data_IF_722253934882
#
_entry.id   IF_722253934882
#
_cell.length_a   1.000
_cell.length_b   1.000
_cell.length_c   1.000
_cell.angle_alpha   90.00
_cell.angle_beta   90.00
_cell.angle_gamma   90.00
#
_symmetry.space_group_name_H-M   'P 1'
#
loop_
_entity.id
_entity.type
_entity.pdbx_description
1 polymer ?
#
# COMPACT_ATOMS: atom_id res chain seq x y z
N UNK A 1 -26.92 3.49 22.91
CA UNK A 1 -25.65 3.37 23.35
C UNK A 1 -24.99 4.49 22.52
N UNK A 2 -23.96 5.36 22.83
CA UNK A 2 -22.71 6.07 21.99
C UNK A 2 -22.40 5.36 21.42
N UNK A 3 -23.16 5.44 19.74
CA UNK A 3 -21.66 4.62 18.86
C UNK A 3 -20.68 5.08 18.63
N UNK A 4 -19.70 3.99 18.25
CA UNK A 4 -18.41 4.63 18.19
C UNK A 4 -17.74 5.98 16.82
N UNK A 5 -16.73 6.42 17.04
CA UNK A 5 -16.30 7.08 16.04
C UNK A 5 -16.54 5.95 14.11
N UNK A 6 -16.61 6.69 13.39
CA UNK A 6 -16.15 6.12 12.02
C UNK A 6 -14.74 5.79 11.72
N UNK A 7 -14.64 4.98 11.14
CA UNK A 7 -12.96 4.59 10.71
C UNK A 7 -13.43 4.24 9.14
N UNK A 8 -12.01 5.05 8.89
CA UNK A 8 -11.36 5.52 7.18
C UNK A 8 -10.06 4.73 7.33
N UNK A 9 -10.00 3.57 6.70
CA UNK A 9 -8.95 2.81 6.57
C UNK A 9 -8.14 2.42 5.33
N UNK A 10 -6.93 3.98 5.49
CA UNK A 10 -6.06 3.69 4.01
C UNK A 10 -5.45 2.95 4.05
N UNK A 11 -5.09 1.84 3.06
CA UNK A 11 -3.72 1.13 2.94
C UNK A 11 -2.95 1.75 1.85
N UNK A 12 -1.95 2.02 1.52
CA UNK A 12 -1.03 1.99 0.18
C UNK A 12 -0.25 0.65 0.13
N UNK A 13 0.36 0.24 -1.19
CA UNK A 13 1.08 -0.70 -1.84
C UNK A 13 2.01 -0.10 -1.76
N UNK A 14 3.04 -1.11 -0.96
CA UNK A 14 4.57 -1.03 -1.67
C UNK A 14 4.94 0.67 -1.03
N UNK A 15 4.74 1.41 -0.28
CA UNK A 15 5.23 2.43 0.37
C UNK A 15 6.08 2.43 1.33
N UNK A 16 7.54 3.36 0.90
CA UNK A 16 8.17 2.79 2.06
C UNK A 16 7.98 3.90 3.30
N UNK A 17 8.33 3.93 4.51
CA UNK A 17 8.46 5.19 5.18
C UNK A 17 8.64 6.27 5.32
N UNK A 18 9.90 6.96 4.42
CA UNK A 18 10.55 7.66 3.89
C UNK A 18 9.67 8.49 2.82
N UNK A 19 9.02 7.77 1.94
CA UNK A 19 8.48 8.05 0.62
C UNK A 19 7.18 9.19 1.42
N UNK A 20 7.64 10.07 2.05
CA UNK A 20 6.58 11.24 2.26
C UNK A 20 7.81 12.63 2.41
N UNK A 21 7.14 14.07 2.71
CA UNK A 21 7.47 15.35 2.91
C UNK A 21 7.82 15.16 3.86
N UNK A 22 6.67 14.80 5.19
CA UNK A 22 6.19 14.59 6.26
C UNK A 22 7.44 13.99 7.38
N UNK A 23 8.34 12.76 6.40
CA UNK A 23 9.08 12.15 7.07
C UNK A 23 10.67 12.81 6.74
N UNK A 24 10.53 13.60 6.02
CA UNK A 24 12.04 14.77 5.91
C UNK A 24 12.76 14.22 4.67
N UNK A 25 12.12 13.75 3.70
CA UNK A 25 12.00 14.29 2.13
C UNK A 25 11.83 14.69 1.43
N UNK A 26 12.65 16.22 1.16
CA UNK A 26 12.05 16.83 0.68
C UNK A 26 11.62 17.26 -0.82
N UNK A 27 11.78 16.33 -1.63
CA UNK A 27 11.73 16.23 -2.83
C UNK A 27 10.11 15.12 -3.19
N UNK A 28 9.77 14.43 -2.13
CA UNK A 28 8.21 14.09 -1.90
C UNK A 28 7.33 14.88 -2.02
N UNK A 29 6.63 14.63 -2.73
CA UNK A 29 5.61 16.04 -2.84
C UNK A 29 4.30 15.01 -2.46
N UNK A 30 3.84 14.94 -1.17
CA UNK A 30 2.55 14.37 -1.01
C UNK A 30 1.63 15.12 0.28
N UNK A 31 1.50 16.43 -0.13
CA UNK A 31 0.79 17.42 0.58
C UNK A 31 0.00 16.60 1.55
N UNK A 32 -1.16 15.84 1.17
CA UNK A 32 -2.46 15.59 1.63
C UNK A 32 -2.15 14.27 2.99
N UNK A 33 -0.69 13.58 2.64
CA UNK A 33 -0.10 12.96 3.65
C UNK A 33 0.51 13.60 4.85
N UNK A 34 1.08 14.50 4.02
CA UNK A 34 2.02 15.49 5.39
C UNK A 34 0.60 16.29 6.38
N UNK A 35 -0.20 16.39 5.81
CA UNK A 35 -1.69 17.16 6.55
C UNK A 35 -2.02 16.01 7.62
N UNK A 36 -2.48 15.07 7.13
CA UNK A 36 -2.35 14.08 7.95
C UNK A 36 -1.77 13.70 9.20
N UNK A 37 -0.63 14.22 9.00
CA UNK A 37 0.81 13.88 9.82
C UNK A 37 0.89 15.01 10.65
N UNK A 38 0.64 15.92 10.47
CA UNK A 38 -0.03 17.28 11.12
C UNK A 38 -0.64 17.19 12.11
N UNK A 39 -1.56 16.84 11.49
CA UNK A 39 -3.30 16.89 12.34
C UNK A 39 -3.41 15.94 13.11
N UNK A 40 -2.29 14.62 13.18
CA UNK A 40 -2.89 13.49 13.92
C UNK A 40 -1.35 12.89 14.54
N UNK A 41 -0.96 11.78 14.56
CA UNK A 41 -0.22 11.04 14.99
C UNK A 41 0.82 9.71 13.94
N UNK A 42 1.58 10.60 13.58
CA UNK A 42 2.58 10.02 12.82
C UNK A 42 3.54 9.01 13.74
N UNK A 43 3.62 7.83 13.27
CA UNK A 43 4.12 6.44 13.77
C UNK A 43 5.73 6.72 12.84
N UNK A 44 6.80 6.89 13.39
CA UNK A 44 7.91 7.03 12.86
C UNK A 44 8.92 5.57 12.61
N UNK A 45 8.32 4.81 13.71
CA UNK A 45 9.21 3.11 13.43
C UNK A 45 8.01 2.26 13.44
N UNK A 46 7.20 1.85 12.34
CA UNK A 46 6.59 1.02 11.80
C UNK A 46 6.77 0.08 11.27
N UNK A 47 6.84 -0.78 11.34
CA UNK A 47 7.15 -2.36 10.72
C UNK A 47 5.68 -3.50 10.38
N UNK A 48 6.13 -3.85 8.84
CA UNK A 48 5.17 -4.72 8.58
C UNK A 48 5.91 -5.92 8.89
N UNK A 49 4.53 -6.89 9.56
CA UNK A 49 5.01 -8.34 9.82
C UNK A 49 5.79 -9.65 8.92
N UNK A 50 5.31 -9.35 7.52
CA UNK A 50 5.33 -9.86 6.53
C UNK A 50 6.08 -8.77 5.30
N UNK A 51 7.32 -8.72 4.86
CA UNK A 51 7.56 -7.39 3.96
C UNK A 51 6.88 -8.36 1.94
N UNK A 52 5.85 -8.37 2.15
CA UNK A 52 4.87 -9.15 1.22
C UNK A 52 3.51 -9.18 1.09
N UNK A 53 3.31 -8.64 -0.14
CA UNK A 53 2.01 -8.22 -0.20
C UNK A 53 0.90 -8.92 0.53
N UNK A 54 0.90 -9.95 0.34
CA UNK A 54 -0.47 -10.86 0.58
C UNK A 54 -0.40 -11.31 1.94
N UNK A 55 1.06 -11.64 2.99
CA UNK A 55 1.07 -11.98 3.83
C UNK A 55 0.63 -10.89 4.99
N UNK A 56 1.78 -9.34 4.07
CA UNK A 56 1.55 -8.41 5.13
C UNK A 56 -0.12 -8.07 5.31
N UNK A 57 -0.85 -8.21 3.66
CA UNK A 57 -2.30 -7.52 4.36
C UNK A 57 -3.40 -8.64 5.16
N UNK A 58 -2.78 -10.06 5.21
CA UNK A 58 -3.15 -10.95 6.13
C UNK A 58 -2.63 -11.01 7.71
N UNK A 59 -1.54 -10.63 7.75
CA UNK A 59 -1.31 -9.71 9.39
C UNK A 59 -2.24 -8.45 9.78
N UNK A 60 -2.26 -7.42 8.77
CA UNK A 60 -3.16 -6.36 8.56
C UNK A 60 -4.67 -6.45 9.15
N UNK A 61 -5.19 -7.48 8.56
CA UNK A 61 -6.71 -7.87 8.34
C UNK A 61 -7.06 -8.86 9.47
N UNK A 62 -6.06 -9.45 10.31
CA UNK A 62 -6.33 -10.01 11.13
C UNK A 62 -5.72 -10.13 12.02
N UNK A 63 -4.77 -8.91 12.29
CA UNK A 63 -3.90 -8.40 13.96
C UNK A 63 -2.88 -9.85 14.12
N UNK A 64 -2.87 -10.39 13.19
CA UNK A 64 -1.90 -12.41 13.65
C UNK A 64 -0.76 -12.37 12.82
N UNK A 65 0.17 -13.09 13.54
CA UNK A 65 1.24 -13.66 12.78
C UNK A 65 0.93 -14.38 11.37
N UNK A 66 1.94 -14.17 10.29
CA UNK A 66 1.91 -15.31 9.42
C UNK A 66 1.59 -16.89 9.42
N UNK A 67 2.45 -17.15 10.49
CA UNK A 67 2.11 -18.48 11.24
C UNK A 67 1.25 -19.06 11.83
N UNK A 68 0.54 -17.95 12.24
CA UNK A 68 -1.33 -18.44 12.68
C UNK A 68 -1.81 -18.27 11.72
N UNK A 69 -2.21 -17.14 11.12
CA UNK A 69 -3.01 -17.16 10.16
C UNK A 69 -2.56 -18.14 8.60
N UNK A 70 -1.54 -18.29 8.56
CA UNK A 70 -1.37 -19.32 7.61
C UNK A 70 -0.33 -19.12 5.97
N UNK A 71 -0.36 -17.62 5.83
CA UNK A 71 -0.51 -16.92 4.55
C UNK A 71 1.35 -16.32 4.90
N UNK A 72 1.87 -17.36 4.19
CA UNK A 72 3.40 -17.21 4.27
C UNK A 72 4.03 -16.29 2.68
N UNK A 73 3.26 -16.80 1.53
CA UNK A 73 3.86 -16.28 0.60
C UNK A 73 1.94 -15.79 -0.25
N UNK A 74 2.70 -15.12 -1.32
CA UNK A 74 1.68 -14.65 -2.02
C UNK A 74 0.93 -15.39 -2.80
N UNK A 75 -0.25 -15.55 -2.98
CA UNK A 75 -1.16 -17.03 -3.11
C UNK A 75 -1.58 -18.04 -2.53
N UNK A 76 -1.13 -18.10 -0.99
CA UNK A 76 -1.87 -18.70 -0.28
C UNK A 76 -2.73 -17.77 0.64
N UNK A 77 -4.30 -18.81 0.49
CA UNK A 77 -5.62 -18.39 1.44
C UNK A 77 -5.12 -18.47 2.94
N UNK A 78 -6.06 -17.63 3.62
CA UNK A 78 -6.23 -17.31 5.35
C UNK A 78 -6.43 -18.92 5.76
N UNK A 79 -5.74 -19.57 6.50
CA UNK A 79 -7.09 -20.64 7.31
C UNK A 79 -8.15 -20.30 7.95
N UNK A 80 -9.01 -21.51 7.98
CA UNK A 80 -11.04 -21.26 7.75
C UNK A 80 -10.71 -21.19 9.32
N UNK A 81 -11.72 -20.09 10.29
CA UNK A 81 -11.81 -20.19 11.30
C UNK A 81 -10.45 -18.12 11.48
N UNK A 82 -9.72 -17.85 11.08
CA UNK A 82 -9.43 -16.57 11.40
C UNK A 82 -10.63 -15.61 11.06
N UNK A 83 -10.84 -14.69 11.65
CA UNK A 83 -11.61 -13.65 11.66
C UNK A 83 -10.87 -12.78 11.28
N UNK A 84 -11.71 -11.26 10.62
CA UNK A 84 -10.48 -9.99 10.15
C UNK A 84 -11.30 -8.89 11.01
N UNK A 85 -10.78 -7.96 10.96
CA UNK A 85 -11.36 -6.99 11.52
C UNK A 85 -12.33 -6.51 11.37
N UNK A 86 -12.85 -6.76 9.80
CA UNK A 86 -14.58 -6.19 9.30
C UNK A 86 -15.25 -7.40 9.85
N UNK A 87 -14.74 -8.58 10.13
CA UNK A 87 -16.46 -9.84 10.88
C UNK A 87 -16.09 -9.25 12.16
N UNK A 88 -15.34 -8.88 12.71
CA UNK A 88 -15.24 -8.22 14.54
C UNK A 88 -15.96 -6.90 14.69
N UNK A 89 -16.03 -6.15 13.86
CA UNK A 89 -16.29 -4.87 13.69
C UNK A 89 -18.65 -4.88 13.22
N UNK A 90 -18.39 -5.67 12.30
CA UNK A 90 -19.87 -6.71 11.73
C UNK A 90 -20.60 -6.89 13.30
N UNK A 91 -20.13 -7.74 14.01
CA UNK A 91 -20.21 -8.18 15.39
C UNK A 91 -20.41 -6.78 16.09
N UNK A 92 -19.62 -5.93 16.06
CA UNK A 92 -19.72 -4.37 17.24
C UNK A 92 -21.03 -3.57 16.55
N UNK A 93 -21.41 -3.86 15.36
CA UNK A 93 -22.73 -3.22 14.75
C UNK A 93 -21.93 -1.96 13.86
N UNK A 94 -20.85 -2.02 13.26
CA UNK A 94 -20.56 -1.18 12.29
C UNK A 94 -21.05 -1.65 10.84
N UNK A 95 -21.42 -0.87 10.08
CA UNK A 95 -21.11 -1.13 8.59
C UNK A 95 -19.88 -1.47 8.06
N UNK A 96 -19.52 -2.12 7.58
CA UNK A 96 -18.15 -2.44 6.68
C UNK A 96 -18.36 -2.74 5.42
N UNK A 97 -17.13 -1.39 4.60
CA UNK A 97 -17.21 -1.68 3.23
C UNK A 97 -15.54 -1.66 3.15
N UNK A 98 -14.86 -2.41 1.72
CA UNK A 98 -13.91 -2.15 0.85
C UNK A 98 -13.58 -2.05 -0.45
N UNK A 99 -13.06 -0.84 -0.61
CA UNK A 99 -12.75 -0.53 -1.68
C UNK A 99 -11.12 -1.11 -2.17
N UNK A 100 -11.25 -1.44 -3.30
CA UNK A 100 -9.91 -1.47 -4.11
C UNK A 100 -8.91 -3.30 -3.49
N UNK A 101 -7.55 -3.10 -3.37
CA UNK A 101 -7.05 -4.56 -3.83
C UNK A 101 -7.47 -5.00 -2.54
N UNK A 102 -7.60 -6.50 -2.26
CA UNK A 102 -7.83 -7.65 -1.51
C UNK A 102 -6.41 -8.22 -1.02
N UNK A 103 -6.01 -8.44 -2.06
CA UNK A 103 -4.77 -9.98 -2.62
C UNK A 103 -4.86 -10.94 -1.74
N UNK A 104 -5.64 -11.73 -1.17
CA UNK A 104 -5.82 -13.01 -0.74
C UNK A 104 -6.95 -13.45 -1.33
N UNK A 105 -6.51 -14.97 -1.86
CA UNK A 105 -7.01 -15.89 -3.01
C UNK A 105 -8.30 -16.36 -2.55
N UNK A 106 -9.31 -17.23 -3.16
CA UNK A 106 -9.93 -18.31 -3.04
C UNK A 106 -9.04 -19.42 -2.69
N UNK A 107 -9.83 -20.44 -1.18
CA UNK A 107 -10.93 -19.96 -1.07
C UNK A 107 -12.04 -19.09 0.17
N UNK A 108 -11.36 -18.11 0.49
CA UNK A 108 -11.32 -17.13 1.55
C UNK A 108 -10.87 -15.90 0.56
N UNK A 109 -11.93 -14.91 0.30
CA UNK A 109 -13.14 -15.69 0.14
C UNK A 109 -14.08 -16.49 -0.85
N UNK A 110 -15.28 -16.67 -0.31
CA UNK A 110 -16.00 -17.50 -0.59
C UNK A 110 -16.97 -16.49 -2.29
N UNK A 111 -17.38 -17.41 -3.05
CA UNK A 111 -18.34 -17.12 -4.12
C UNK A 111 -19.32 -16.22 -3.64
N UNK A 112 -19.90 -16.50 -2.56
CA UNK A 112 -21.34 -15.76 -1.42
C UNK A 112 -20.59 -14.71 -1.20
N UNK A 113 -19.56 -15.13 -0.28
CA UNK A 113 -18.84 -13.49 0.20
C UNK A 113 -17.74 -13.48 0.07
N UNK A 114 -17.69 -12.64 -1.30
CA UNK A 114 -16.14 -12.37 -1.52
C UNK A 114 -14.99 -11.51 -0.53
N UNK A 115 -15.60 -11.09 0.16
CA UNK A 115 -14.95 -10.54 0.80
C UNK A 115 -15.61 -10.22 2.64
N UNK A 116 -15.38 -11.49 3.37
CA UNK A 116 -15.67 -11.64 4.57
C UNK A 116 -15.21 -10.78 5.49
N UNK A 117 -16.19 -10.19 5.96
CA UNK A 117 -16.81 -8.75 7.23
C UNK A 117 -16.22 -7.76 6.36
N UNK A 118 -17.12 -7.43 5.10
CA UNK A 118 -17.07 -6.14 4.29
C UNK A 118 -18.28 -6.27 3.28
N UNK A 119 -18.60 -5.14 2.76
CA UNK A 119 -19.03 -5.29 1.20
C UNK A 119 -18.13 -4.66 0.55
N UNK A 120 -17.90 -5.41 -0.40
CA UNK A 120 -17.27 -5.40 -1.93
C UNK A 120 -17.69 -3.97 -2.57
N UNK A 121 -17.38 -3.01 -2.56
CA UNK A 121 -17.56 -1.48 -3.45
C UNK A 121 -16.99 -1.51 -4.87
N UNK A 122 -16.38 -2.23 -5.36
CA UNK A 122 -16.15 -2.98 -6.98
C UNK A 122 -15.99 -4.49 -6.97
N UNK A 123 -16.27 -4.66 -8.85
CA UNK A 123 -16.07 -6.38 -8.49
C UNK A 123 -14.32 -6.37 -8.49
N UNK A 124 -14.46 -7.92 -8.60
CA UNK A 124 -13.17 -8.69 -8.21
C UNK A 124 -12.03 -8.41 -8.97
N UNK A 125 -12.24 -7.72 -10.29
CA UNK A 125 -10.95 -7.48 -11.17
C UNK A 125 -10.23 -6.27 -10.23
N UNK A 126 -10.77 -5.23 -9.38
CA UNK A 126 -10.25 -4.63 -8.85
C UNK A 126 -9.28 -4.90 -7.37
N UNK A 127 -10.14 -6.21 -6.92
CA UNK A 127 -9.57 -6.77 -5.27
C UNK A 127 -7.83 -7.42 -5.75
N UNK A 128 -8.05 -8.26 -6.93
CA UNK A 128 -7.22 -9.04 -7.54
C UNK A 128 -6.39 -8.43 -8.84
N UNK A 129 -5.10 -7.71 -8.44
CA UNK A 129 -4.29 -7.31 -9.63
C UNK A 129 -4.13 -7.87 -10.70
N UNK A 130 -4.72 -7.71 -11.88
CA UNK A 130 -4.47 -8.80 -13.32
C UNK A 130 -3.32 -7.63 -13.48
N UNK A 131 -2.33 -9.02 -13.85
CA UNK A 131 -0.94 -8.28 -14.33
C UNK A 131 -0.23 -7.25 -15.33
N UNK A 132 -2.00 -6.60 -15.79
CA UNK A 132 -1.30 -5.75 -16.91
C UNK A 132 -2.17 -3.98 -15.95
N UNK A 133 -2.77 -4.35 -14.95
CA UNK A 133 -3.30 -2.79 -14.64
C UNK A 133 -2.68 -2.41 -13.35
N UNK A 134 -2.13 -0.86 -13.87
CA UNK A 134 -1.78 -0.12 -13.26
C UNK A 134 -2.51 0.52 -12.20
N UNK A 135 -1.53 1.09 -10.92
CA UNK A 135 -2.40 1.54 -10.28
C UNK A 135 -2.90 3.61 -10.98
N UNK A 136 -2.18 3.83 -11.59
CA UNK A 136 -2.77 4.85 -12.32
C UNK A 136 -4.02 4.43 -13.20
N UNK A 137 -4.24 3.55 -12.93
CA UNK A 137 -5.94 3.49 -13.93
C UNK A 137 -6.50 3.11 -12.75
N UNK A 138 -6.45 2.41 -11.75
CA UNK A 138 -6.83 1.24 -10.81
C UNK A 138 -7.38 2.50 -9.59
N UNK A 139 -6.75 2.96 -9.17
CA UNK A 139 -6.71 4.41 -8.00
C UNK A 139 -7.30 4.96 -7.75
N UNK A 140 -8.00 5.77 -8.99
CA UNK A 140 -8.70 6.75 -9.52
C UNK A 140 -10.38 5.85 -9.07
N UNK A 141 -10.69 4.74 -9.72
CA UNK A 141 -11.77 3.86 -9.76
C UNK A 141 -12.24 3.34 -8.40
N UNK A 142 -11.17 3.06 -7.62
CA UNK A 142 -11.29 2.63 -6.21
C UNK A 142 -11.59 4.00 -5.62
N UNK A 143 -11.09 4.69 -5.43
CA UNK A 143 -11.06 6.31 -4.90
C UNK A 143 -12.97 7.32 -5.23
N UNK A 144 -13.13 6.85 -6.49
CA UNK A 144 -14.93 6.99 -6.51
C UNK A 144 -15.44 6.21 -5.72
N UNK A 145 -15.36 5.18 -6.29
CA UNK A 145 -16.35 4.26 -4.84
C UNK A 145 -16.67 4.42 -3.79
N UNK A 146 -14.88 4.32 -2.82
CA UNK A 146 -15.00 4.91 -2.03
C UNK A 146 -16.04 6.40 -1.44
N UNK A 147 -15.56 7.30 -2.12
CA UNK A 147 -16.24 8.50 -2.45
C UNK A 147 -17.75 8.23 -2.22
N UNK A 148 -18.36 7.47 -3.13
CA UNK A 148 -19.71 7.35 -3.48
C UNK A 148 -20.27 7.00 -1.76
N UNK A 149 -19.10 6.11 -1.15
CA UNK A 149 -19.69 5.52 0.00
C UNK A 149 -19.99 6.25 0.95
N UNK A 150 -19.07 7.27 1.04
CA UNK A 150 -18.94 8.27 1.92
C UNK A 150 -20.32 9.39 1.63
N UNK A 151 -20.42 9.49 1.09
CA UNK A 151 -22.04 9.88 0.41
C UNK A 151 -23.13 9.65 0.71
N UNK A 152 -23.36 8.02 1.50
CA UNK A 152 -24.61 7.00 1.47
C UNK A 152 -24.97 8.64 3.00
N UNK A 153 -26.28 7.81 3.11
CA UNK A 153 -27.13 8.50 4.56
C UNK A 153 -26.59 7.11 5.61
N UNK A 154 -25.90 7.31 6.52
CA UNK A 154 -25.13 6.20 7.03
C UNK A 154 -25.94 6.09 8.55
N UNK A 155 -26.75 5.34 8.91
CA UNK A 155 -27.65 5.50 10.49
C UNK A 155 -26.29 4.35 11.21
N UNK A 156 -25.87 3.81 11.55
CA UNK A 156 -24.45 3.39 11.77
C UNK A 156 -23.16 3.72 11.74
N UNK A 157 -22.52 3.42 12.74
CA UNK A 157 -21.02 3.70 12.49
C UNK A 157 -20.18 2.70 11.36
N UNK A 158 -19.44 3.16 10.39
CA UNK A 158 -18.89 2.47 9.35
C UNK A 158 -17.45 2.61 9.40
N UNK A 159 -16.86 1.51 9.19
CA UNK A 159 -15.68 1.34 9.06
C UNK A 159 -15.57 0.85 7.36
N UNK A 160 -14.86 1.92 6.79
CA UNK A 160 -14.52 2.11 5.04
C UNK A 160 -12.92 1.83 4.96
N UNK A 161 -12.47 0.42 4.27
CA UNK A 161 -11.09 -0.31 3.97
C UNK A 161 -11.10 0.22 2.37
N UNK A 162 -10.17 1.21 2.17
CA UNK A 162 -9.72 1.82 0.66
C UNK A 162 -8.10 1.21 0.66
N UNK A 163 -8.30 0.02 -0.38
CA UNK A 163 -6.51 -0.38 -0.73
C UNK A 163 -6.03 -0.09 -2.11
N UNK A 164 -5.59 1.48 -1.90
CA UNK A 164 -4.63 1.90 -3.04
C UNK A 164 -3.61 0.91 -3.99
N UNK A 165 -2.98 0.97 -5.03
CA UNK A 165 -2.34 0.18 -5.69
C UNK A 165 -0.76 0.83 -5.50
N UNK A 166 -1.00 1.90 -6.11
CA UNK A 166 0.61 2.66 -6.14
C UNK A 166 1.08 2.93 -4.64
N UNK A 167 2.24 3.08 -4.49
CA UNK A 167 3.49 3.22 -5.27
C UNK A 167 3.99 1.83 -5.89
N UNK A 168 3.07 1.03 -5.86
CA UNK A 168 3.43 -0.75 -6.57
C UNK A 168 3.87 -0.82 -8.08
N UNK A 169 3.93 0.72 -8.46
CA UNK A 169 3.58 0.23 -10.16
C UNK A 169 5.39 0.52 -10.49
N UNK A 170 5.82 0.93 -9.67
CA UNK A 170 7.55 0.55 -9.66
C UNK A 170 7.95 -0.62 -9.64
N UNK A 171 7.27 -1.55 -9.64
CA UNK A 171 7.74 -2.93 -10.22
C UNK A 171 7.88 -3.04 -11.50
N UNK A 172 6.71 -2.69 -12.50
CA UNK A 172 6.45 -2.63 -13.68
C UNK A 172 7.30 -1.92 -14.17
N UNK A 173 8.18 -0.63 -13.89
CA UNK A 173 9.28 0.28 -14.58
C UNK A 173 10.52 0.01 -14.09
N UNK A 174 10.91 -0.94 -12.72
CA UNK A 174 12.14 -1.66 -13.00
C UNK A 174 12.33 -3.02 -13.90
N UNK A 175 11.10 -3.42 -14.00
CA UNK A 175 11.09 -4.62 -15.07
C UNK A 175 11.49 -4.17 -16.70
N UNK A 176 11.14 -2.99 -16.76
CA UNK A 176 12.01 -3.00 -18.18
C UNK A 176 12.90 -2.07 -17.83
N UNK A 177 13.86 -2.45 -18.69
CA UNK A 177 15.63 -2.77 -18.72
C UNK A 177 15.77 -1.12 -19.62
N UNK A 178 14.93 -0.46 -20.37
CA UNK A 178 15.22 0.78 -20.79
C UNK A 178 14.08 2.08 -20.29
N UNK A 179 13.72 1.93 -19.34
CA UNK A 179 13.06 2.87 -18.53
C UNK A 179 13.56 4.23 -18.82
N UNK A 180 12.89 5.01 -19.51
CA UNK A 180 13.74 6.32 -19.42
C UNK A 180 12.75 7.34 -18.48
N UNK A 181 13.16 8.47 -17.54
CA UNK A 181 12.99 8.89 -16.78
C UNK A 181 13.64 10.93 -17.73
N UNK A 182 12.53 11.14 -18.19
CA UNK A 182 13.24 12.47 -18.89
C UNK A 182 12.86 13.79 -17.66
N UNK A 183 13.60 13.55 -17.02
CA UNK A 183 14.03 14.63 -15.61
C UNK A 183 15.46 15.16 -15.62
N UNK A 184 15.49 16.56 -16.16
CA UNK A 184 16.72 16.91 -15.87
C UNK A 184 17.02 17.28 -14.00
N UNK A 185 16.00 17.07 -12.99
CA UNK A 185 15.93 17.17 -11.68
C UNK A 185 16.20 16.23 -11.20
N UNK A 186 16.75 15.47 -11.07
CA UNK A 186 16.97 14.14 -10.20
C UNK A 186 17.48 14.03 -8.60
N UNK A 187 16.25 13.27 -8.04
CA UNK A 187 15.98 13.46 -6.25
C UNK A 187 17.81 12.62 -6.30
N UNK A 188 18.35 13.37 -5.25
CA UNK A 188 19.86 12.83 -4.49
C UNK A 188 19.83 11.49 -4.43
N UNK A 189 20.63 10.48 -4.51
CA UNK A 189 21.07 9.41 -3.91
C UNK A 189 20.72 9.16 -2.26
N UNK A 190 19.96 8.23 -1.25
CA UNK A 190 20.00 8.19 -0.09
C UNK A 190 21.62 8.14 0.60
N UNK A 191 21.67 9.19 1.50
CA UNK A 191 22.58 8.71 2.65
C UNK A 191 23.37 7.53 2.77
N UNK A 192 22.73 5.90 2.77
CA UNK A 192 23.05 4.87 3.02
C UNK A 192 22.77 3.88 1.81
N UNK A 193 22.94 4.84 0.59
CA UNK A 193 23.24 4.36 -0.73
C UNK A 193 24.09 3.32 -0.98
N UNK A 194 25.09 3.26 -0.52
CA UNK A 194 26.28 2.32 -0.48
C UNK A 194 26.40 0.90 0.23
N UNK A 195 26.63 -0.04 -0.06
CA UNK A 195 26.46 -1.23 0.50
C UNK A 195 26.92 -1.49 1.96
N UNK A 196 26.60 -2.25 2.74
CA UNK A 196 26.97 -2.27 3.93
C UNK A 196 28.24 -3.72 3.63
N UNK A 197 29.34 -3.55 3.71
CA UNK A 197 30.71 -4.57 3.64
C UNK A 197 29.94 -5.73 4.58
N UNK A 198 29.60 -5.58 5.59
CA UNK A 198 28.90 -6.55 6.55
C UNK A 198 27.86 -7.49 6.19
N UNK A 199 27.36 -6.93 5.00
CA UNK A 199 25.72 -7.27 4.99
C UNK A 199 26.10 -8.95 4.51
N UNK A 200 25.13 -9.89 4.74
CA UNK A 200 24.69 -10.88 4.38
C UNK A 200 25.30 -11.62 2.46
N UNK A 201 25.55 -12.15 2.19
CA UNK A 201 25.84 -12.74 0.85
C UNK A 201 24.29 -12.84 0.39
N UNK A 202 23.36 -13.44 1.07
CA UNK A 202 21.94 -13.36 0.68
C UNK A 202 21.74 -12.10 -0.29
N UNK A 203 21.98 -11.20 0.55
CA UNK A 203 21.12 -9.88 0.27
C UNK A 203 21.60 -9.69 -1.37
N UNK A 204 23.18 -9.75 -1.19
CA UNK A 204 24.23 -9.60 -2.86
C UNK A 204 23.28 -10.50 -3.92
N UNK A 205 22.97 -11.51 -3.61
CA UNK A 205 22.32 -13.09 -4.32
C UNK A 205 20.83 -12.05 -5.07
N UNK A 206 20.34 -11.35 -3.88
CA UNK A 206 19.08 -10.68 -4.28
C UNK A 206 19.04 -9.57 -5.15
N UNK A 207 21.09 -8.85 -5.26
CA UNK A 207 20.81 -7.85 -5.97
C UNK A 207 20.98 -8.41 -7.66
N UNK A 208 21.42 -9.85 -7.98
CA UNK A 208 21.89 -10.20 -8.90
C UNK A 208 21.21 -11.27 -9.96
N UNK A 209 19.71 -11.73 -9.10
CA UNK A 209 19.01 -11.88 -9.96
C UNK A 209 18.22 -11.16 -10.68
N UNK A 210 17.58 -11.95 -11.50
CA UNK A 210 16.43 -11.04 -12.48
C UNK A 210 15.24 -10.45 -11.76
N UNK A 211 14.80 -9.45 -11.82
CA UNK A 211 13.37 -9.11 -10.89
C UNK A 211 12.22 -9.47 -11.93
N UNK A 212 11.45 -10.19 -11.14
CA UNK A 212 10.15 -10.48 -11.67
C UNK A 212 9.97 -11.65 -12.92
N UNK A 213 11.34 -12.60 -13.21
CA UNK A 213 11.37 -13.58 -14.39
C UNK A 213 11.56 -12.48 -15.26
N UNK A 214 11.56 -11.05 -15.52
CA UNK A 214 12.58 -10.33 -16.88
C UNK A 214 13.97 -10.45 -16.62
N UNK A 215 14.11 -10.59 -17.89
CA UNK A 215 15.92 -10.70 -18.01
C UNK A 215 16.46 -9.47 -18.20
N UNK A 216 17.56 -9.38 -17.76
CA UNK A 216 18.57 -7.71 -17.65
C UNK A 216 17.92 -6.97 -16.40
N UNK A 217 16.98 -7.12 -15.26
CA UNK A 217 16.34 -6.12 -14.68
C UNK A 217 16.91 -6.43 -13.36
N UNK A 218 18.48 -7.57 -12.90
CA UNK A 218 19.33 -7.32 -12.19
C UNK A 218 19.83 -5.34 -11.97
N UNK A 219 20.11 -5.10 -10.79
CA UNK A 219 20.38 -3.92 -10.41
C UNK A 219 22.05 -3.94 -10.10
N UNK A 220 22.83 -4.84 -10.09
CA UNK A 220 24.61 -4.47 -9.74
C UNK A 220 25.07 -3.52 -10.97
N UNK A 221 24.52 -3.56 -11.75
CA UNK A 221 25.15 -2.60 -13.07
C UNK A 221 24.01 -1.08 -13.47
N UNK A 222 23.38 -0.90 -12.45
CA UNK A 222 22.86 0.39 -12.28
C UNK A 222 23.78 1.32 -12.36
N UNK A 223 23.47 2.12 -12.92
CA UNK A 223 24.35 3.99 -12.84
C UNK A 223 23.27 4.66 -12.26
N UNK A 224 24.50 5.57 -11.15
CA UNK A 224 24.18 6.49 -10.28
C UNK A 224 22.79 7.36 -10.82
N UNK A 225 22.95 7.79 -12.21
CA UNK A 225 21.84 7.94 -13.26
C UNK A 225 20.12 7.38 -13.32
N UNK A 226 20.53 6.10 -13.21
CA UNK A 226 19.50 4.96 -13.21
C UNK A 226 18.82 4.80 -12.06
N UNK A 227 19.42 4.77 -10.96
CA UNK A 227 19.09 4.94 -9.67
C UNK A 227 18.06 6.22 -9.27
N UNK A 228 18.31 7.45 -9.64
CA UNK A 228 17.98 8.45 -9.42
C UNK A 228 16.55 8.48 -10.22
N UNK A 229 16.99 7.99 -11.49
CA UNK A 229 15.74 7.77 -12.56
C UNK A 229 14.36 6.98 -11.40
N UNK A 230 15.01 5.81 -11.09
CA UNK A 230 13.93 4.88 -10.89
C UNK A 230 13.63 5.74 -9.21
N UNK A 231 14.24 6.52 -8.42
CA UNK A 231 13.64 7.37 -7.30
C UNK A 231 12.74 8.74 -7.56
N UNK A 232 13.31 9.07 -8.62
CA UNK A 232 11.80 10.04 -9.21
C UNK A 232 10.28 9.21 -9.78
N UNK A 233 10.64 8.20 -10.35
CA UNK A 233 9.40 7.70 -10.82
C UNK A 233 8.61 7.05 -9.47
N UNK A 234 9.12 6.36 -8.47
CA UNK A 234 8.80 6.22 -7.44
C UNK A 234 8.19 7.75 -6.53
N UNK A 235 8.83 8.04 -6.50
CA UNK A 235 7.92 9.99 -6.00
C UNK A 235 6.57 9.99 -6.90
N UNK A 236 6.87 10.25 -8.27
CA UNK A 236 6.06 10.77 -8.99
C UNK A 236 4.31 9.48 -8.94
N UNK A 237 4.92 8.59 -8.47
CA UNK A 237 4.08 7.19 -8.31
C UNK A 237 3.54 7.35 -6.65
N UNK A 238 4.24 8.53 -5.82
CA UNK A 238 3.89 8.68 -4.59
C UNK A 238 3.11 9.59 -4.35
N UNK A 239 2.98 10.31 -5.65
CA UNK A 239 2.12 11.77 -5.53
C UNK A 239 0.88 11.30 -6.22
N UNK A 240 1.22 10.56 -7.63
CA UNK A 240 -0.57 10.00 -7.59
C UNK A 240 -1.40 9.46 -6.54
N UNK A 241 -1.00 8.66 -5.93
CA UNK A 241 -1.71 8.44 -4.86
C UNK A 241 -2.14 9.30 -3.54
N UNK A 242 -0.92 10.28 -3.31
CA UNK A 242 -1.36 11.61 -2.54
C UNK A 242 -2.43 11.94 -3.04
N UNK A 243 -2.40 11.85 -3.90
CA UNK A 243 -3.62 12.58 -4.68
C UNK A 243 -5.29 12.47 -5.04
N UNK A 244 -5.20 11.12 -4.67
CA UNK A 244 -6.27 9.78 -4.44
C UNK A 244 -6.27 10.18 -3.23
N UNK A 245 -5.57 10.28 -2.16
CA UNK A 245 -6.07 10.19 -0.44
C UNK A 245 -6.31 11.59 -0.22
N UNK A 246 -6.04 12.93 -0.70
CA UNK A 246 -6.67 14.04 -0.85
C UNK A 246 -7.86 14.18 -1.29
N UNK A 247 -8.16 13.49 -2.36
CA UNK A 247 -9.58 13.39 -2.50
C UNK A 247 -10.43 12.94 -1.71
N UNK A 248 -9.90 11.67 -1.12
CA UNK A 248 -10.80 10.91 -0.03
C UNK A 248 -11.18 12.06 1.14
N UNK A 249 -10.09 12.37 1.55
CA UNK A 249 -10.61 13.38 2.88
C UNK A 249 -10.81 14.71 2.78
N UNK A 250 -10.57 14.94 1.38
CA UNK A 250 -11.94 16.21 0.96
C UNK A 250 -12.95 15.57 1.27
N UNK A 251 -13.57 14.58 0.58
CA UNK A 251 -14.92 14.16 0.16
C UNK A 251 -15.67 13.80 1.59
N UNK A 252 -14.85 13.43 2.62
CA UNK A 252 -14.77 12.90 4.23
C UNK A 252 -15.27 14.34 4.61
N UNK A 253 -14.43 15.19 4.66
CA UNK A 253 -15.04 16.90 5.05
C UNK A 253 -15.94 17.53 4.50
N UNK A 254 -16.02 16.94 2.99
CA UNK A 254 -17.44 17.78 2.49
C UNK A 254 -19.01 17.14 2.67
N UNK A 255 -18.63 15.58 3.08
CA UNK A 255 -19.88 14.94 3.67
C UNK A 255 -20.48 15.53 5.60
N UNK A 256 -19.12 16.09 6.19
CA UNK A 256 -19.41 16.56 7.55
C UNK A 256 -19.53 15.39 8.54
N UNK A 257 -18.23 14.38 8.29
CA UNK A 257 -18.14 13.35 8.97
C UNK A 257 -16.92 13.50 9.26
N UNK A 258 -16.34 14.11 9.16
CA UNK A 258 -14.30 14.21 9.70
C UNK A 258 -14.65 14.50 11.26
N UNK A 259 -15.04 15.37 11.62
CA UNK A 259 -15.23 15.39 13.27
C UNK A 259 -15.58 14.22 14.05
N UNK A 260 -16.16 12.83 13.67
CA UNK A 260 -16.40 12.02 14.28
C UNK A 260 -15.83 10.46 13.11
N UNK A 261 -14.37 10.73 12.54
CA UNK A 261 -14.49 9.71 11.98
C UNK A 261 -12.69 9.81 12.33
N UNK A 262 -12.15 8.26 12.82
CA UNK A 262 -10.85 7.65 12.84
C UNK A 262 -10.14 7.88 11.61
N UNK A 263 -9.32 8.78 10.87
CA UNK A 263 -8.34 8.45 9.58
C UNK A 263 -7.29 7.74 9.76
N UNK A 264 -6.87 6.24 9.61
CA UNK A 264 -5.67 5.68 9.72
C UNK A 264 -5.21 5.09 8.15
N UNK A 265 -4.06 5.98 8.06
CA UNK A 265 -3.42 6.04 6.93
C UNK A 265 -2.19 5.02 7.41
N UNK A 266 -1.81 3.84 6.25
CA UNK A 266 -0.70 2.84 6.68
C UNK A 266 -0.29 2.14 4.91
N UNK A 267 0.68 1.32 5.15
CA UNK A 267 0.96 0.82 4.00
C UNK A 267 1.07 -0.58 3.81
N UNK A 268 0.96 -1.65 3.36
CA UNK A 268 0.89 -2.80 3.49
C UNK A 268 2.26 -3.32 3.68
N UNK A 269 3.77 -2.69 3.18
CA UNK A 269 5.22 -2.84 3.54
C UNK A 269 5.56 -1.86 2.52
N UNK A 270 7.00 -1.77 2.81
CA UNK A 270 8.15 -0.66 2.67
C UNK A 270 8.23 -1.13 1.04
N UNK A 271 9.45 -0.66 0.20
CA UNK A 271 10.72 -0.41 -0.54
C UNK A 271 11.41 -0.19 -0.45
N UNK A 272 12.88 -0.95 -0.98
CA UNK A 272 14.55 -0.56 -1.05
C UNK A 272 14.83 0.95 -0.93
N UNK A 273 14.12 1.18 -2.28
CA UNK A 273 14.19 3.18 -1.82
C UNK A 273 15.90 3.29 -2.07
N UNK A 274 16.42 2.31 -3.15
CA UNK A 274 17.94 2.87 -3.15
C UNK A 274 18.52 2.60 -2.51
N UNK A 275 18.72 2.15 -0.75
CA UNK A 275 19.07 1.94 0.37
C UNK A 275 20.09 0.64 0.09
N UNK A 276 21.54 0.86 0.32
CA UNK A 276 22.18 -0.52 -0.21
C UNK A 276 21.68 -0.65 -1.32
N UNK A 277 21.95 0.00 -2.28
CA UNK A 277 21.38 -0.55 -3.75
C UNK A 277 20.56 -1.64 -3.70
N UNK A 278 19.28 -1.34 -3.11
CA UNK A 278 18.40 -2.01 -3.10
C UNK A 278 16.81 -1.49 -3.60
N UNK A 279 16.19 -2.49 -4.43
CA UNK A 279 14.76 -2.22 -4.88
C UNK A 279 14.12 -3.07 -4.25
N UNK A 280 12.66 -3.68 -4.66
CA UNK A 280 11.27 -4.09 -4.25
C UNK A 280 10.85 -4.42 -2.64
N UNK A 281 10.72 -5.20 -2.38
CA UNK A 281 10.33 -6.39 -1.40
C UNK A 281 11.28 -7.32 -0.78
N UNK A 282 11.24 -8.35 0.07
CA UNK A 282 12.25 -9.45 0.45
C UNK A 282 12.99 -9.27 0.51
N UNK A 283 13.67 -8.22 0.94
CA UNK A 283 15.19 -7.82 1.05
C UNK A 283 15.81 -7.05 2.72
N UNK A 284 14.28 -7.18 3.08
CA UNK A 284 14.41 -5.78 4.15
C UNK A 284 13.89 -7.22 5.35
#
# INVERSE_FOLDING_TARGET
MEHGPNILFICTDQQSRTAMGAAGTPWMQTPHMDRLAAQGVRFTDAYCSAPVCGPSRACLLTGRMSHDHGVLVNGLSLRQGVDNFGQLLQDAGYDTAWSGRWHLPEPYPTQSNPLPGFEALLPDSFRQLPRKQLGEVTDAPVTDAAIDFLKRDHTRPFCLGVALCNPHDICYWIMKADAHVATDDLPPLPTNFARDPAESEFIDIGRRRDHYGQENTATTDWSAHRWQAYLAEYARLTTLVDAQIGRLLTALDQSGLSENTVVICTSDHGEGMAAHELVVKLNL
#
